data_IF_247893873927
#
_entry.id   IF_247893873927
#
_cell.length_a   1.000
_cell.length_b   1.000
_cell.length_c   1.000
_cell.angle_alpha   90.00
_cell.angle_beta   90.00
_cell.angle_gamma   90.00
#
_symmetry.space_group_name_H-M   'P 1'
#
loop_
_entity.id
_entity.type
_entity.pdbx_description
1 polymer ?
#
# COMPACT_ATOMS: atom_id res chain seq x y z
N UNK A 1 -5.36 29.31 -10.91
CA UNK A 1 -4.59 28.54 -10.39
C UNK A 1 -4.60 26.99 -10.78
N UNK A 2 -3.75 26.35 -12.01
CA UNK A 2 -3.69 24.89 -12.33
C UNK A 2 -3.78 24.03 -11.13
N UNK A 3 -4.56 23.18 -10.64
CA UNK A 3 -4.28 22.30 -9.66
C UNK A 3 -3.67 21.16 -10.09
N UNK A 4 -2.27 20.85 -10.01
CA UNK A 4 -1.82 20.13 -10.75
C UNK A 4 -2.10 19.09 -9.82
N UNK A 5 -2.64 17.86 -10.48
CA UNK A 5 -3.03 16.73 -9.96
C UNK A 5 -1.62 15.59 -10.07
N UNK A 6 -1.20 15.77 -8.41
CA UNK A 6 -0.17 14.84 -8.48
C UNK A 6 -0.17 13.09 -9.10
N UNK A 7 1.02 12.39 -9.93
CA UNK A 7 0.71 11.51 -10.60
C UNK A 7 0.35 10.48 -9.44
N UNK A 8 0.29 8.78 -9.51
CA UNK A 8 0.34 7.96 -8.63
C UNK A 8 1.84 7.94 -7.99
N UNK A 9 2.79 7.84 -9.04
CA UNK A 9 4.44 8.01 -8.83
C UNK A 9 5.05 8.85 -7.72
N UNK A 10 4.74 10.34 -8.09
CA UNK A 10 4.78 11.32 -7.04
C UNK A 10 4.32 10.80 -5.65
N UNK A 11 3.17 10.76 -5.47
CA UNK A 11 2.37 10.57 -4.44
C UNK A 11 3.10 9.41 -3.73
N UNK A 12 3.64 8.25 -4.25
CA UNK A 12 4.07 6.79 -3.86
C UNK A 12 5.46 7.67 -3.51
N UNK A 13 6.42 8.09 -4.37
CA UNK A 13 7.24 8.91 -3.69
C UNK A 13 7.56 9.96 -2.59
N UNK A 14 6.29 10.03 -2.16
CA UNK A 14 6.24 11.79 -1.38
C UNK A 14 6.31 10.67 -0.18
N UNK A 15 5.54 9.40 -0.18
CA UNK A 15 5.13 8.85 1.26
C UNK A 15 6.09 7.59 1.48
N UNK A 16 7.00 7.34 0.18
CA UNK A 16 8.36 6.24 1.18
C UNK A 16 9.09 7.30 1.71
N UNK A 17 9.60 8.23 1.39
CA UNK A 17 10.27 8.93 1.36
C UNK A 17 9.85 9.34 3.53
N UNK A 18 8.52 9.94 3.74
CA UNK A 18 8.29 10.15 5.07
C UNK A 18 8.09 8.52 5.27
N UNK A 19 7.86 7.37 5.14
CA UNK A 19 7.82 6.03 5.78
C UNK A 19 9.51 5.46 5.86
N UNK A 20 10.39 5.88 5.03
CA UNK A 20 11.80 5.77 5.55
C UNK A 20 12.09 6.28 7.16
N UNK A 21 11.58 7.24 7.15
CA UNK A 21 12.08 7.97 8.05
C UNK A 21 11.08 7.36 9.54
N UNK A 22 10.26 7.34 9.62
CA UNK A 22 9.02 6.21 10.31
C UNK A 22 9.78 4.83 10.54
N UNK A 23 10.71 4.02 9.52
CA UNK A 23 11.19 3.06 9.97
C UNK A 23 12.63 2.75 10.45
N UNK A 24 13.12 4.09 10.39
CA UNK A 24 14.63 4.32 11.32
C UNK A 24 14.12 4.39 12.80
N UNK A 25 13.04 4.28 13.45
CA UNK A 25 12.73 4.11 14.87
C UNK A 25 12.46 2.69 15.17
N UNK A 26 12.21 1.77 14.65
CA UNK A 26 12.37 0.53 14.87
C UNK A 26 13.67 -0.65 15.09
N UNK A 27 13.38 -0.81 16.40
CA UNK A 27 14.80 -1.53 16.73
C UNK A 27 15.65 -2.51 15.76
N UNK A 28 16.88 -2.75 16.00
CA UNK A 28 17.58 -3.95 15.11
C UNK A 28 17.01 -5.21 14.88
N UNK A 29 16.08 -5.84 16.26
CA UNK A 29 15.93 -7.26 16.24
C UNK A 29 14.41 -7.16 16.60
N UNK A 30 13.41 -7.52 15.88
CA UNK A 30 11.83 -8.06 16.80
C UNK A 30 11.55 -8.41 15.40
N UNK A 31 9.91 -8.90 15.83
CA UNK A 31 8.72 -9.13 14.95
C UNK A 31 8.59 -8.45 13.64
N UNK A 32 8.75 -7.01 13.04
CA UNK A 32 8.91 -6.33 12.71
C UNK A 32 9.87 -6.67 11.36
N UNK A 33 11.27 -7.40 11.67
CA UNK A 33 12.04 -7.63 10.65
C UNK A 33 11.88 -8.24 9.66
N UNK A 34 10.94 -9.31 9.64
CA UNK A 34 10.21 -10.35 8.51
C UNK A 34 9.19 -9.38 7.64
N UNK A 35 8.44 -8.21 8.14
CA UNK A 35 8.25 -6.88 7.15
C UNK A 35 9.22 -5.91 6.95
N UNK A 36 9.93 -5.72 7.29
CA UNK A 36 11.06 -5.04 6.99
C UNK A 36 11.76 -5.35 5.77
N UNK A 37 12.07 -6.52 6.15
CA UNK A 37 12.81 -7.62 4.70
C UNK A 37 11.43 -7.62 3.37
N UNK A 38 10.26 -7.60 3.70
CA UNK A 38 9.60 -8.04 2.58
C UNK A 38 9.34 -6.84 2.10
N UNK A 39 9.22 -5.37 2.83
CA UNK A 39 8.90 -4.09 2.27
C UNK A 39 10.33 -3.66 1.40
N UNK A 40 11.68 -4.55 1.75
CA UNK A 40 12.82 -3.60 0.99
C UNK A 40 12.53 -4.84 -0.11
N UNK A 41 12.14 -5.65 -0.33
CA UNK A 41 12.46 -6.69 -1.37
C UNK A 41 11.22 -5.86 -2.70
N UNK A 42 10.29 -5.74 -2.06
CA UNK A 42 9.06 -5.14 -2.85
C UNK A 42 8.80 -4.34 -3.27
N UNK A 43 9.38 -3.10 -2.66
CA UNK A 43 9.44 -1.88 -2.89
C UNK A 43 10.33 -1.36 -4.11
N UNK A 44 11.07 -2.18 -4.57
CA UNK A 44 11.72 -1.53 -5.80
C UNK A 44 10.55 -2.30 -6.84
N UNK A 45 10.00 -2.83 -7.06
CA UNK A 45 9.44 -3.77 -7.60
C UNK A 45 8.12 -2.91 -8.66
N UNK A 46 7.65 -2.56 -7.09
CA UNK A 46 6.22 -1.70 -6.84
C UNK A 46 6.91 -0.36 -7.75
N UNK A 47 8.12 0.30 -7.38
CA UNK A 47 8.71 1.74 -7.70
C UNK A 47 8.67 1.17 -9.55
N UNK A 48 9.14 0.16 -9.87
CA UNK A 48 9.60 -0.32 -11.45
C UNK A 48 7.95 -0.58 -12.36
N UNK A 49 6.70 -0.24 -11.36
CA UNK A 49 5.49 -0.66 -11.74
C UNK A 49 5.14 -1.60 -11.63
N UNK A 50 5.25 -2.63 -11.32
CA UNK A 50 4.47 -4.35 -10.68
C UNK A 50 3.81 -3.93 -10.15
N UNK A 51 2.05 -3.52 -10.14
CA UNK A 51 1.52 -3.00 -9.30
C UNK A 51 0.33 -4.14 -9.05
N UNK A 52 0.70 -5.51 -9.37
CA UNK A 52 -0.23 -6.42 -9.50
C UNK A 52 -0.68 -6.83 -7.87
N UNK A 53 -1.95 -7.30 -7.63
CA UNK A 53 -2.60 -6.89 -6.18
C UNK A 53 -3.23 -8.18 -5.74
N UNK A 54 -2.63 -9.21 -6.59
CA UNK A 54 -3.22 -10.65 -6.22
C UNK A 54 -1.93 -11.19 -5.08
N UNK A 55 -2.46 -12.32 -4.02
CA UNK A 55 -1.40 -13.09 -3.44
C UNK A 55 -0.28 -13.39 -4.27
N UNK A 56 1.06 -13.14 -3.80
CA UNK A 56 2.18 -13.03 -3.84
C UNK A 56 2.72 -12.36 -4.75
N UNK A 57 2.14 -11.67 -5.37
CA UNK A 57 2.40 -10.15 -6.59
C UNK A 57 3.41 -8.72 -5.68
N UNK A 58 4.14 -8.13 -6.37
CA UNK A 58 4.65 -7.23 -5.18
C UNK A 58 4.09 -6.30 -4.74
N UNK A 59 3.29 -5.52 -5.35
CA UNK A 59 1.95 -5.00 -4.64
C UNK A 59 1.27 -5.49 -3.52
N UNK A 60 0.83 -6.84 -3.40
CA UNK A 60 0.33 -6.93 -2.16
C UNK A 60 1.23 -7.23 -1.06
N UNK A 61 2.58 -8.11 -1.69
CA UNK A 61 3.33 -7.74 -0.58
C UNK A 61 3.59 -6.80 -0.09
N UNK A 62 4.00 -5.67 -0.69
CA UNK A 62 4.18 -4.37 0.23
C UNK A 62 3.38 -3.64 1.13
N UNK A 63 1.62 -4.04 -0.10
CA UNK A 63 0.48 -3.47 0.97
C UNK A 63 0.72 -4.60 2.53
N UNK A 64 0.67 -5.80 2.35
CA UNK A 64 0.69 -6.35 3.56
C UNK A 64 1.93 -6.00 4.58
N UNK A 65 3.40 -5.82 3.93
CA UNK A 65 4.49 -5.71 5.17
C UNK A 65 3.96 -4.07 5.55
N UNK A 66 3.67 -3.05 5.07
CA UNK A 66 3.18 -1.50 5.02
C UNK A 66 2.54 -1.33 6.25
N UNK A 67 1.24 -2.03 5.86
CA UNK A 67 -0.14 -2.32 6.59
C UNK A 67 0.09 -3.10 8.29
N UNK A 68 1.06 -4.16 8.05
CA UNK A 68 1.90 -4.59 9.36
C UNK A 68 2.61 -3.91 10.14
N UNK A 69 3.57 -2.55 9.12
CA UNK A 69 4.57 -1.88 9.87
C UNK A 69 3.86 -0.48 10.64
N UNK A 70 3.00 -0.19 9.85
CA UNK A 70 1.79 1.05 10.65
C UNK A 70 0.79 0.19 11.99
N UNK A 71 1.05 -1.38 12.00
CA UNK A 71 -0.26 -1.42 12.98
C UNK A 71 -0.01 -0.92 14.59
N UNK A 72 -0.72 -0.42 14.83
CA UNK A 72 -0.72 0.64 16.34
C UNK A 72 -0.54 -0.28 17.39
N UNK A 73 -0.71 -1.49 17.15
CA UNK A 73 -0.57 -2.49 18.50
C UNK A 73 1.02 -3.43 18.73
N UNK A 74 1.94 -2.29 18.06
CA UNK A 74 3.38 -2.53 17.47
C UNK A 74 3.71 -1.82 19.02
N UNK A 75 4.96 -1.81 19.47
CA UNK A 75 5.58 -1.07 20.43
C UNK A 75 6.06 -0.20 19.65
N UNK A 76 5.91 1.31 19.38
CA UNK A 76 5.97 2.15 18.59
C UNK A 76 6.84 3.28 19.65
N UNK A 77 7.24 3.96 19.15
CA UNK A 77 8.26 5.82 20.14
C UNK A 77 6.96 6.27 19.93
N UNK A 78 7.09 7.47 20.66
CA UNK A 78 6.28 8.66 20.54
C UNK A 78 5.96 9.52 19.45
N UNK A 79 6.99 9.27 18.25
CA UNK A 79 7.50 10.06 17.08
C UNK A 79 6.55 9.25 16.27
N UNK A 80 6.83 7.61 16.19
CA UNK A 80 5.97 6.87 15.23
C UNK A 80 4.46 7.06 15.34
N UNK A 81 4.02 7.52 16.93
CA UNK A 81 2.51 6.95 17.04
C UNK A 81 1.78 8.54 16.12
N UNK A 82 3.17 9.29 16.26
CA UNK A 82 2.46 11.13 15.87
C UNK A 82 1.93 10.81 14.60
N UNK A 83 3.08 10.08 13.72
CA UNK A 83 3.68 9.94 12.26
C UNK A 83 2.15 8.80 11.47
N UNK A 84 2.17 8.06 12.38
CA UNK A 84 1.80 6.67 11.74
C UNK A 84 0.11 6.76 11.25
N UNK A 85 -0.59 7.73 11.61
CA UNK A 85 -2.05 8.01 11.30
C UNK A 85 -1.88 8.75 10.03
N UNK A 86 -1.10 9.42 9.62
CA UNK A 86 -1.53 10.57 8.66
C UNK A 86 -0.17 9.08 7.10
N UNK A 87 0.77 8.69 7.53
CA UNK A 87 1.12 7.34 6.74
C UNK A 87 0.08 6.31 6.19
N UNK A 88 -0.40 6.03 7.42
CA UNK A 88 -1.90 4.94 7.05
C UNK A 88 -2.63 5.98 6.24
N UNK A 89 -3.23 6.76 6.12
CA UNK A 89 -4.05 7.62 5.38
C UNK A 89 -4.10 7.95 3.86
N UNK A 90 -2.23 8.18 3.64
CA UNK A 90 -1.47 8.44 2.52
C UNK A 90 -1.59 6.74 1.78
N UNK A 91 -1.33 5.79 2.57
CA UNK A 91 -0.68 4.56 1.78
C UNK A 91 -2.62 3.86 1.38
N UNK A 92 -3.86 4.05 2.22
CA UNK A 92 -4.57 3.95 1.91
C UNK A 92 -5.04 4.71 0.61
N UNK A 93 -5.00 5.55 0.42
CA UNK A 93 -4.87 6.48 -0.96
C UNK A 93 -4.39 5.98 -1.75
N UNK A 94 -3.03 5.63 -1.79
CA UNK A 94 -2.61 4.70 -2.57
C UNK A 94 -3.09 3.34 -3.42
N UNK A 95 -3.41 2.20 -2.05
CA UNK A 95 -3.96 1.10 -2.15
C UNK A 95 -5.42 1.23 -3.28
N UNK A 96 -6.24 2.27 -2.81
CA UNK A 96 -7.45 2.98 -3.53
C UNK A 96 -7.42 2.81 -5.03
N UNK A 97 -6.46 3.71 -5.77
CA UNK A 97 -6.22 4.13 -6.67
C UNK A 97 -5.67 2.74 -7.60
N UNK A 98 -4.82 1.94 -7.12
CA UNK A 98 -4.05 0.59 -7.82
C UNK A 98 -5.45 -0.41 -7.64
N UNK A 99 -6.09 -0.28 -6.51
CA UNK A 99 -7.81 -1.58 -6.95
C UNK A 99 -8.75 -0.53 -7.79
N UNK A 100 -8.64 0.90 -8.21
CA UNK A 100 -9.43 1.23 -9.21
C UNK A 100 -8.95 1.14 -10.45
N UNK A 101 -7.80 1.53 -10.84
CA UNK A 101 -7.22 0.83 -11.99
C UNK A 101 -6.82 -0.62 -12.19
N UNK A 102 -6.81 -1.30 -11.55
CA UNK A 102 -7.64 -3.08 -11.90
C UNK A 102 -8.85 -3.33 -12.09
N UNK A 103 -9.84 -2.45 -11.57
CA UNK A 103 -11.18 -2.37 -12.37
C UNK A 103 -11.47 -1.79 -13.57
N UNK A 104 -10.63 -0.95 -14.05
CA UNK A 104 -10.84 -0.34 -15.51
C UNK A 104 -10.50 -1.12 -16.25
N UNK A 105 -9.28 -2.05 -16.00
CA UNK A 105 -8.53 -2.73 -17.23
C UNK A 105 -9.22 -3.80 -17.83
N UNK A 106 -9.65 -3.80 -18.84
CA UNK A 106 -10.21 -4.36 -19.91
C UNK A 106 -10.13 -5.65 -19.63
N UNK A 107 -10.51 -6.38 -18.71
CA UNK A 107 -11.19 -7.94 -18.40
C UNK A 107 -12.92 -8.24 -18.06
N UNK A 108 -13.93 -7.57 -18.58
CA UNK A 108 -14.26 -8.69 -19.26
C UNK A 108 -15.35 -9.23 -18.09
N UNK A 109 -15.70 -9.13 -17.22
CA UNK A 109 -16.33 -9.12 -15.58
C UNK A 109 -16.66 -8.26 -14.97
N UNK A 110 -17.71 -7.13 -14.79
CA UNK A 110 -18.28 -6.31 -13.83
C UNK A 110 -18.97 -7.65 -12.61
N UNK A 111 -18.10 -7.31 -11.37
CA UNK A 111 -19.09 -8.12 -10.41
C UNK A 111 -20.00 -7.29 -9.30
N UNK A 112 -20.54 -6.59 -10.56
CA UNK A 112 -21.95 -5.70 -9.44
C UNK A 112 -22.84 -6.37 -10.66
N UNK A 113 -23.08 -7.21 -11.22
CA UNK A 113 -24.71 -7.81 -11.72
C UNK A 113 -25.06 -8.69 -10.65
N UNK A 114 -25.24 -8.61 -9.50
CA UNK A 114 -25.55 -9.35 -8.60
C UNK A 114 -26.93 -9.29 -8.45
N UNK A 115 -28.12 -10.14 -9.86
CA UNK A 115 -28.71 -11.18 -9.85
C UNK A 115 -29.06 -11.82 -10.73
N UNK A 116 -29.25 -13.42 -10.16
CA UNK A 116 -29.69 -14.35 -11.47
C UNK A 116 -30.83 -14.15 -12.07
N UNK A 117 -30.84 -14.99 -12.75
CA UNK A 117 -32.07 -15.56 -13.91
C UNK A 117 -32.57 -16.67 -13.28
N UNK A 118 -33.48 -17.14 -13.15
CA UNK A 118 -34.00 -18.34 -13.86
C UNK A 118 -34.82 -18.37 -15.03
N UNK A 119 -34.79 -19.44 -16.16
CA UNK A 119 -35.56 -19.12 -17.51
C UNK A 119 -37.05 -20.03 -17.12
N UNK A 120 -38.06 -18.87 -18.02
CA UNK A 120 -38.82 -19.83 -18.52
C UNK A 120 -39.30 -18.90 -19.69
#
# INVERSE_FOLDING_TARGET
MSSQFQSWAEKFEDFLVSFEDYLKEFPAFGRHEKYLSRYRDSCPLVQAGERGNEPGQPFFMLDTSIMLLLDGRQRLSENQRKVRKNLLFKWEGLRRSVSAEGREAPMGLSYWSGVKKPSD
#
